data_IF_768448673834
#
_entry.id   IF_768448673834
#
_cell.length_a   1.000
_cell.length_b   1.000
_cell.length_c   1.000
_cell.angle_alpha   90.00
_cell.angle_beta   90.00
_cell.angle_gamma   90.00
#
_symmetry.space_group_name_H-M   'P 1'
#
loop_
_entity.id
_entity.type
_entity.pdbx_description
1 polymer ?
#
# COMPACT_ATOMS: atom_id res chain seq x y z
N UNK A 1 2.81 5.53 1.34
CA UNK A 1 3.52 3.93 0.62
C UNK A 1 2.48 2.90 1.05
N UNK A 2 2.89 1.66 1.08
CA UNK A 2 2.52 0.37 1.61
C UNK A 2 2.83 0.33 3.37
N UNK A 3 3.68 1.33 3.62
CA UNK A 3 3.88 1.80 5.36
C UNK A 3 2.39 2.55 5.90
N UNK A 4 1.50 2.96 5.09
CA UNK A 4 -0.03 3.46 5.32
C UNK A 4 -0.83 2.46 5.82
N UNK A 5 -0.61 1.54 5.19
CA UNK A 5 -1.14 0.11 5.77
C UNK A 5 -0.59 -1.11 6.97
N UNK A 6 0.55 -0.19 7.41
CA UNK A 6 1.14 -1.13 8.59
C UNK A 6 0.30 -1.99 9.40
N UNK A 7 -0.34 -1.34 10.27
CA UNK A 7 -1.30 -1.37 11.02
C UNK A 7 -2.18 -2.97 10.21
N UNK A 8 -2.68 -2.41 9.55
CA UNK A 8 -3.53 -3.96 8.21
C UNK A 8 -2.51 -5.13 7.79
N UNK A 9 -0.95 -4.31 7.95
CA UNK A 9 -0.03 -5.64 7.32
C UNK A 9 0.27 -6.40 8.71
N UNK A 10 0.26 -5.77 9.86
CA UNK A 10 0.57 -6.52 10.93
C UNK A 10 -0.15 -7.03 11.27
N UNK A 11 -1.47 -6.60 11.60
CA UNK A 11 -2.97 -8.03 11.73
C UNK A 11 -2.87 -8.75 10.69
N UNK A 12 -3.09 -8.90 9.34
CA UNK A 12 -2.72 -9.97 8.48
C UNK A 12 -1.74 -11.15 8.97
N UNK A 13 -0.23 -10.74 9.29
CA UNK A 13 0.71 -11.29 9.78
C UNK A 13 0.29 -12.33 10.88
N UNK A 14 -0.65 -11.39 11.92
CA UNK A 14 -1.13 -11.86 13.12
C UNK A 14 -1.76 -12.87 13.17
N UNK A 15 -2.91 -12.71 12.34
CA UNK A 15 -3.70 -13.82 11.80
C UNK A 15 -3.12 -15.27 11.00
N UNK A 16 -2.18 -15.29 10.67
CA UNK A 16 -1.31 -15.72 9.72
C UNK A 16 -0.60 -16.87 10.65
N UNK A 17 0.15 -16.31 11.78
CA UNK A 17 0.15 -17.39 13.24
C UNK A 17 -0.60 -17.85 13.80
N UNK A 18 -1.61 -17.22 14.12
CA UNK A 18 -2.43 -17.67 15.39
C UNK A 18 -3.89 -18.26 14.85
N UNK A 19 -4.35 -17.67 13.57
CA UNK A 19 -5.04 -18.20 12.85
C UNK A 19 -6.54 -18.21 13.56
N UNK A 20 -6.45 -16.89 14.41
CA UNK A 20 -7.20 -15.98 14.82
C UNK A 20 -7.46 -14.66 14.99
N UNK A 21 -8.31 -13.66 14.37
CA UNK A 21 -8.16 -11.95 14.28
C UNK A 21 -7.86 -11.52 15.74
N UNK A 22 -6.76 -10.75 16.02
CA UNK A 22 -6.64 -9.66 16.79
C UNK A 22 -7.79 -8.50 17.47
N UNK A 23 -8.14 -8.19 18.53
CA UNK A 23 -9.22 -7.45 18.93
C UNK A 23 -8.03 -6.15 18.47
N UNK A 24 -9.28 -5.29 17.44
CA UNK A 24 -9.21 -4.05 17.07
C UNK A 24 -8.74 -4.19 15.61
N UNK A 25 -8.26 -5.43 15.25
CA UNK A 25 -7.76 -5.46 14.01
C UNK A 25 -9.19 -5.58 12.68
N UNK A 26 -10.38 -5.57 13.14
CA UNK A 26 -11.16 -5.33 12.25
C UNK A 26 -11.83 -4.16 12.29
N UNK A 27 -12.38 -3.92 10.72
CA UNK A 27 -13.08 -2.67 10.76
C UNK A 27 -14.50 -2.45 11.17
N UNK A 28 -14.75 -3.08 11.82
CA UNK A 28 -16.22 -3.05 12.00
C UNK A 28 -16.49 -2.25 13.22
N UNK A 29 -17.28 -0.87 13.22
CA UNK A 29 -17.46 0.00 13.11
C UNK A 29 -18.14 0.24 14.84
N UNK A 30 -17.48 -0.48 15.55
CA UNK A 30 -17.49 -0.30 17.12
C UNK A 30 -16.07 -0.19 17.68
N UNK A 31 -15.14 -0.68 16.47
CA UNK A 31 -13.63 -0.57 17.01
C UNK A 31 -13.59 0.11 16.17
N UNK A 32 -13.62 1.47 15.67
CA UNK A 32 -12.95 3.23 15.15
C UNK A 32 -12.45 2.93 16.95
N UNK A 33 -11.52 2.39 17.22
CA UNK A 33 -10.71 2.93 17.87
C UNK A 33 -9.18 3.48 17.18
N UNK A 34 -8.71 4.51 17.11
CA UNK A 34 -8.17 5.45 16.24
C UNK A 34 -6.89 4.42 16.50
N UNK A 35 -6.91 3.42 15.74
CA UNK A 35 -5.47 3.12 14.61
C UNK A 35 -4.60 4.78 14.31
N UNK A 36 -4.63 5.62 14.99
CA UNK A 36 -3.11 6.25 15.21
C UNK A 36 -2.44 5.33 16.25
N UNK A 37 -1.85 4.51 15.67
CA UNK A 37 -0.21 4.07 16.02
C UNK A 37 -0.27 6.19 16.65
N UNK A 38 -0.33 5.96 18.13
CA UNK A 38 0.26 7.00 18.91
C UNK A 38 1.87 7.38 18.10
N UNK A 39 2.29 8.19 17.19
CA UNK A 39 3.43 8.17 17.06
C UNK A 39 4.03 8.56 18.40
N UNK A 40 4.21 7.59 18.80
CA UNK A 40 5.28 7.66 19.87
C UNK A 40 6.60 8.47 19.69
N UNK A 41 6.68 9.11 19.75
CA UNK A 41 7.52 9.93 19.39
C UNK A 41 9.08 9.47 19.69
N UNK A 42 9.71 8.80 18.70
CA UNK A 42 10.75 8.05 18.87
C UNK A 42 12.04 9.38 18.54
N UNK A 43 12.16 9.28 19.69
CA UNK A 43 13.13 10.06 20.39
C UNK A 43 14.19 10.19 18.96
N UNK A 44 14.34 11.90 19.02
CA UNK A 44 15.53 12.40 17.62
C UNK A 44 16.37 12.03 18.66
N UNK A 45 17.54 10.68 18.31
CA UNK A 45 18.42 10.56 18.87
C UNK A 45 19.53 11.12 16.83
N UNK A 46 19.68 12.17 17.76
CA UNK A 46 20.66 13.10 17.00
C UNK A 46 21.79 11.82 16.98
N UNK A 47 21.71 10.76 15.91
CA UNK A 47 23.38 10.72 15.69
C UNK A 47 23.47 11.46 14.58
N UNK A 48 25.18 12.22 15.31
CA UNK A 48 25.85 12.52 13.78
C UNK A 48 26.45 12.01 12.46
N UNK A 49 25.07 12.18 11.70
CA UNK A 49 24.84 11.72 10.05
C UNK A 49 26.30 12.39 9.73
N UNK A 50 27.44 11.97 10.27
CA UNK A 50 28.71 12.76 9.27
C UNK A 50 28.17 13.15 7.87
N UNK A 51 28.95 14.77 7.78
CA UNK A 51 28.61 15.17 6.49
C UNK A 51 29.32 15.09 5.25
N UNK A 52 28.83 13.87 4.76
CA UNK A 52 29.47 13.03 3.63
C UNK A 52 29.03 14.58 2.58
N UNK A 53 30.31 15.44 2.44
CA UNK A 53 29.84 16.33 1.60
C UNK A 53 29.95 15.67 0.05
N UNK A 54 29.09 16.06 -0.60
CA UNK A 54 28.16 15.12 -2.63
C UNK A 54 28.91 16.06 -2.93
N UNK A 55 29.89 16.95 -2.86
CA UNK A 55 30.72 18.27 -3.98
C UNK A 55 31.73 17.07 -4.79
N UNK A 56 31.76 15.94 -4.78
CA UNK A 56 32.56 14.91 -5.79
C UNK A 56 31.01 14.70 -6.93
N UNK A 57 29.97 14.81 -6.98
CA UNK A 57 28.96 14.13 -7.75
C UNK A 57 28.22 15.34 -8.81
N UNK A 58 28.18 15.14 -9.73
CA UNK A 58 27.61 16.09 -10.67
C UNK A 58 26.22 16.15 -10.69
N UNK A 59 25.58 16.88 -10.58
CA UNK A 59 24.12 17.28 -9.87
C UNK A 59 23.39 16.42 -11.43
N UNK A 60 23.75 15.90 -12.36
CA UNK A 60 23.06 15.19 -13.77
C UNK A 60 23.45 14.04 -12.99
N UNK A 61 24.74 13.25 -12.47
CA UNK A 61 24.48 12.10 -11.92
C UNK A 61 23.82 11.82 -10.75
N UNK A 62 23.69 12.36 -9.91
CA UNK A 62 22.78 12.59 -9.10
C UNK A 62 21.31 12.21 -9.00
N UNK A 63 20.79 13.05 -10.30
CA UNK A 63 19.46 13.22 -10.65
C UNK A 63 19.60 12.13 -11.14
N UNK A 64 20.10 11.49 -12.23
CA UNK A 64 19.91 10.42 -12.83
C UNK A 64 19.67 9.27 -11.79
N UNK A 65 20.55 8.89 -10.89
CA UNK A 65 20.71 7.71 -9.66
C UNK A 65 19.11 8.16 -9.12
N UNK A 66 18.87 9.43 -8.99
CA UNK A 66 17.79 9.33 -7.95
C UNK A 66 16.48 8.71 -8.91
N UNK A 67 16.58 9.51 -9.99
CA UNK A 67 15.33 8.74 -10.92
C UNK A 67 15.36 7.46 -11.20
N UNK A 68 16.42 6.67 -11.42
CA UNK A 68 16.83 5.41 -11.60
C UNK A 68 16.26 4.63 -10.47
N UNK A 69 16.37 5.10 -9.09
CA UNK A 69 15.77 4.10 -7.96
C UNK A 69 14.45 4.70 -7.63
N UNK A 70 14.10 5.65 -8.20
CA UNK A 70 12.77 6.08 -7.82
C UNK A 70 11.66 5.17 -8.84
N UNK A 71 12.52 5.06 -10.40
CA UNK A 71 11.67 4.17 -11.03
C UNK A 71 11.57 2.77 -10.52
N UNK A 72 12.59 2.26 -9.58
CA UNK A 72 12.84 0.99 -9.88
C UNK A 72 11.84 0.72 -7.89
N UNK A 73 11.69 1.89 -7.50
CA UNK A 73 11.06 1.70 -5.94
C UNK A 73 8.92 1.85 -6.75
N UNK A 74 8.81 2.29 -7.60
CA UNK A 74 8.02 2.34 -7.94
C UNK A 74 7.28 0.78 -8.84
N UNK A 75 8.19 0.41 -8.94
CA UNK A 75 7.83 -0.86 -9.60
C UNK A 75 7.66 -2.29 -8.34
N UNK A 76 8.26 -1.84 -7.31
CA UNK A 76 8.64 -2.81 -6.01
C UNK A 76 7.31 -2.58 -5.51
N UNK A 77 6.61 -1.10 -5.69
CA UNK A 77 6.09 -0.87 -4.76
C UNK A 77 4.45 -1.50 -5.06
N UNK A 78 4.47 -1.44 -6.54
CA UNK A 78 3.01 -2.14 -7.45
C UNK A 78 2.99 -3.78 -6.82
N UNK A 79 4.54 -4.02 -7.09
CA UNK A 79 4.31 -5.60 -6.77
C UNK A 79 4.26 -5.71 -5.11
N UNK A 80 4.53 -4.68 -4.05
CA UNK A 80 3.85 -5.53 -2.99
C UNK A 80 2.53 -4.70 -2.61
N UNK A 81 1.94 -3.93 -3.00
CA UNK A 81 0.13 -3.56 -3.19
C UNK A 81 -0.35 -4.39 -3.76
N UNK A 82 0.02 -5.51 -4.44
CA UNK A 82 -0.64 -6.32 -4.76
C UNK A 82 -0.37 -7.32 -4.09
N UNK A 83 0.75 -7.85 -3.70
CA UNK A 83 0.70 -8.91 -2.50
C UNK A 83 0.21 -8.95 -1.16
N UNK A 84 -0.11 -7.65 -1.10
CA UNK A 84 -0.61 -7.24 0.32
C UNK A 84 -2.09 -7.23 0.44
N UNK A 85 -2.81 -6.38 -1.09
CA UNK A 85 -4.15 -6.85 -0.94
C UNK A 85 -4.27 -8.23 -1.34
N UNK A 86 -3.52 -9.28 -2.36
CA UNK A 86 -3.88 -10.62 -1.70
C UNK A 86 -4.20 -11.05 -0.47
N UNK A 87 -3.22 -10.43 0.15
CA UNK A 87 -2.65 -11.46 1.63
C UNK A 87 -4.09 -10.69 2.67
N UNK A 88 -4.64 -9.99 2.25
CA UNK A 88 -5.83 -9.14 3.01
C UNK A 88 -6.56 -9.91 2.77
N UNK A 89 -6.71 -9.91 1.30
CA UNK A 89 -8.27 -10.65 0.79
C UNK A 89 -8.71 -11.91 1.08
N UNK A 90 -7.56 -13.02 1.25
CA UNK A 90 -7.53 -14.13 1.80
C UNK A 90 -7.85 -14.05 3.57
N UNK A 91 -7.04 -13.49 4.20
CA UNK A 91 -7.07 -13.09 5.31
C UNK A 91 -8.65 -12.62 5.89
N UNK A 92 -9.50 -11.76 5.10
CA UNK A 92 -10.85 -11.64 4.76
C UNK A 92 -11.67 -12.40 5.19
N UNK A 93 -11.29 -13.69 3.64
CA UNK A 93 -11.97 -14.58 3.42
C UNK A 93 -12.19 -15.66 4.76
N UNK A 94 -11.43 -15.61 5.43
CA UNK A 94 -11.02 -17.13 6.18
C UNK A 94 -11.75 -16.36 7.55
N UNK A 95 -11.62 -15.05 8.12
CA UNK A 95 -11.91 -14.26 8.89
C UNK A 95 -13.46 -14.00 9.14
N UNK A 96 -14.04 -13.84 7.83
CA UNK A 96 -15.44 -13.52 7.60
C UNK A 96 -15.72 -12.44 8.63
N UNK A 97 -14.67 -11.46 7.85
CA UNK A 97 -14.22 -10.14 8.81
C UNK A 97 -13.51 -9.13 7.98
N UNK A 98 -14.12 -7.42 7.85
CA UNK A 98 -13.11 -7.06 7.51
C UNK A 98 -11.81 -6.25 7.81
N UNK A 99 -10.95 -6.24 7.34
CA UNK A 99 -9.49 -5.74 7.64
C UNK A 99 -9.12 -4.94 7.43
N UNK A 100 -9.19 -4.58 5.81
CA UNK A 100 -8.85 -3.33 5.09
C UNK A 100 -10.10 -1.89 5.31
N UNK A 101 -9.82 -0.93 6.27
CA UNK A 101 -11.40 0.04 6.20
C UNK A 101 -10.70 1.02 5.03
N UNK A 102 -9.38 1.55 4.67
CA UNK A 102 -9.56 2.34 3.34
C UNK A 102 -9.18 1.36 1.81
N UNK A 103 -10.03 0.79 1.53
CA UNK A 103 -9.83 -0.24 0.42
C UNK A 103 -9.90 0.52 -0.75
N UNK A 104 -10.77 1.71 -0.57
CA UNK A 104 -10.28 2.59 -1.94
C UNK A 104 -9.36 3.12 -2.15
N UNK A 105 -8.84 3.94 -0.66
CA UNK A 105 -7.19 4.59 -0.88
C UNK A 105 -6.33 3.46 -1.57
N UNK A 106 -6.80 2.13 -0.92
CA UNK A 106 -5.58 1.22 -1.33
C UNK A 106 -5.25 0.77 -3.20
N UNK A 107 -6.58 0.68 -3.45
CA UNK A 107 -7.02 0.78 -4.16
C UNK A 107 -6.83 1.61 -5.77
N UNK A 108 -6.99 2.93 -5.15
CA UNK A 108 -6.45 4.33 -6.25
C UNK A 108 -4.95 4.57 -6.39
N UNK A 109 -4.49 4.11 -4.78
CA UNK A 109 -2.86 4.21 -4.60
C UNK A 109 -2.09 3.06 -6.26
N UNK A 110 -2.43 2.03 -5.75
CA UNK A 110 -2.44 1.02 -6.80
C UNK A 110 -2.63 1.42 -7.97
N UNK A 111 -3.35 2.02 -8.36
CA UNK A 111 -4.10 2.57 -10.02
C UNK A 111 -3.05 3.41 -10.13
N UNK A 112 -2.62 4.60 -9.50
CA UNK A 112 -1.91 5.63 -9.77
C UNK A 112 -0.40 4.89 -10.08
N UNK A 113 0.41 4.16 -9.03
CA UNK A 113 1.39 3.24 -9.27
C UNK A 113 1.55 2.88 -10.64
N UNK A 114 0.61 2.03 -10.89
CA UNK A 114 0.27 1.02 -12.58
C UNK A 114 0.36 1.84 -13.57
N UNK A 115 -0.30 3.30 -13.67
CA UNK A 115 0.07 4.68 -14.72
C UNK A 115 1.64 4.68 -14.98
N UNK A 116 2.16 4.50 -14.42
CA UNK A 116 3.91 5.38 -14.35
C UNK A 116 4.33 4.73 -15.38
N UNK A 117 5.53 5.44 -16.10
CA UNK A 117 5.67 5.36 -17.55
C UNK A 117 6.64 4.16 -16.51
N UNK A 118 7.72 3.72 -15.72
CA UNK A 118 8.59 3.09 -14.63
C UNK A 118 7.63 1.75 -14.77
N UNK A 119 6.24 1.48 -14.86
CA UNK A 119 5.45 0.14 -14.62
C UNK A 119 5.16 -0.20 -15.99
N UNK A 120 4.76 0.67 -16.77
CA UNK A 120 4.77 0.49 -18.51
C UNK A 120 6.06 -0.63 -19.24
N UNK A 121 7.04 -0.04 -18.50
CA UNK A 121 8.88 -0.26 -19.14
C UNK A 121 8.52 -1.93 -18.35
N UNK A 122 8.86 -1.55 -17.00
CA UNK A 122 8.96 -3.00 -16.28
C UNK A 122 7.65 -4.02 -16.21
N UNK A 123 6.58 -4.03 -17.35
CA UNK A 123 5.43 -4.52 -17.68
C UNK A 123 4.54 -4.85 -16.44
N UNK A 124 4.33 -4.42 -15.75
CA UNK A 124 3.85 -3.93 -13.96
C UNK A 124 1.88 -4.25 -15.00
N UNK A 125 1.28 -3.96 -16.21
CA UNK A 125 0.10 -4.65 -16.42
C UNK A 125 -0.18 -6.52 -16.46
N UNK A 126 0.91 -7.10 -16.25
CA UNK A 126 0.66 -8.81 -16.16
C UNK A 126 0.47 -8.83 -14.49
N UNK A 127 1.05 -7.99 -13.69
CA UNK A 127 0.87 -8.04 -12.02
C UNK A 127 -0.24 -7.98 -11.52
N UNK A 128 -1.20 -6.62 -12.48
CA UNK A 128 -2.57 -6.27 -12.16
C UNK A 128 -3.55 -8.17 -12.23
N UNK A 129 -3.30 -8.69 -13.63
CA UNK A 129 -3.85 -9.96 -13.82
C UNK A 129 -3.63 -11.11 -12.01
N UNK A 130 -2.94 -10.60 -11.57
CA UNK A 130 -2.60 -11.30 -10.41
C UNK A 130 -3.98 -11.07 -8.82
N UNK A 131 -4.66 -9.89 -9.39
CA UNK A 131 -5.07 -9.18 -8.18
C UNK A 131 -6.99 -9.70 -8.77
N UNK A 132 -7.48 -11.01 -8.27
CA UNK A 132 -9.06 -10.75 -8.87
C UNK A 132 -10.25 -9.82 -8.77
N UNK A 133 -9.60 -9.01 -7.45
CA UNK A 133 -11.15 -7.95 -7.43
C UNK A 133 -10.78 -7.07 -8.51
N UNK A 134 -9.42 -6.70 -9.40
CA UNK A 134 -9.61 -5.09 -9.71
C UNK A 134 -10.24 -5.24 -10.49
N UNK A 135 -11.41 -6.19 -11.40
CA UNK A 135 -12.03 -6.41 -12.55
C UNK A 135 -13.49 -6.34 -12.31
N UNK A 136 -13.88 -6.12 -11.13
CA UNK A 136 -15.04 -5.78 -10.29
C UNK A 136 -15.20 -3.72 -10.22
N UNK A 137 -13.83 -3.25 -10.08
CA UNK A 137 -14.44 -1.84 -9.47
C UNK A 137 -14.15 -1.12 -10.67
N UNK A 138 -14.57 -1.74 -11.99
CA UNK A 138 -15.12 -0.52 -12.86
C UNK A 138 -16.22 -0.73 -13.33
N UNK A 139 -17.14 -2.04 -12.63
CA UNK A 139 -18.17 -2.14 -13.13
C UNK A 139 -19.38 -1.01 -11.83
N UNK A 140 -18.76 -0.92 -10.66
CA UNK A 140 -19.47 0.45 -9.71
C UNK A 140 -19.54 1.51 -9.87
N UNK A 141 -18.33 1.95 -10.91
CA UNK A 141 -18.65 3.69 -10.86
C UNK A 141 -19.76 3.77 -12.26
N UNK A 142 -20.44 3.18 -13.01
CA UNK A 142 -21.31 2.81 -13.68
C UNK A 142 -23.19 3.34 -13.22
N UNK A 143 -22.93 2.73 -11.62
CA UNK A 143 -24.56 2.72 -11.62
C UNK A 143 -24.80 3.52 -10.84
N UNK A 144 -24.19 5.26 -10.74
CA UNK A 144 -24.86 6.38 -9.68
C UNK A 144 -25.54 7.03 -10.43
N UNK A 145 -25.53 6.86 -12.00
CA UNK A 145 -26.18 8.38 -13.10
C UNK A 145 -27.34 8.02 -13.02
N UNK A 146 -28.17 7.28 -12.14
CA UNK A 146 -29.76 6.98 -12.71
C UNK A 146 -30.73 6.84 -11.20
N UNK A 147 -30.27 7.98 -10.66
CA UNK A 147 -31.37 8.12 -9.65
C UNK A 147 -31.99 9.91 -9.60
N UNK A 148 -32.46 10.53 -10.51
CA UNK A 148 -33.33 11.49 -10.83
C UNK A 148 -34.37 11.10 -11.57
N UNK A 149 -35.65 11.74 -10.16
CA UNK A 149 -37.20 11.74 -10.71
C UNK A 149 -38.10 10.93 -11.84
#
# INVERSE_FOLDING_TARGET
>A
GVTDFYSTSACVFQYRIQGTLPEGCACDSSTKKDHSHERSGGSSGGSDGGKHHSDSVSLDHLNYMVDSLTRQDSVLFVAAMIRFLNDVDVAEKLAQRPLLCDRDKAYALLKTYMQTEACQEFGCHKLGTLVPAMQDVTAFSSSQSHITN
#
